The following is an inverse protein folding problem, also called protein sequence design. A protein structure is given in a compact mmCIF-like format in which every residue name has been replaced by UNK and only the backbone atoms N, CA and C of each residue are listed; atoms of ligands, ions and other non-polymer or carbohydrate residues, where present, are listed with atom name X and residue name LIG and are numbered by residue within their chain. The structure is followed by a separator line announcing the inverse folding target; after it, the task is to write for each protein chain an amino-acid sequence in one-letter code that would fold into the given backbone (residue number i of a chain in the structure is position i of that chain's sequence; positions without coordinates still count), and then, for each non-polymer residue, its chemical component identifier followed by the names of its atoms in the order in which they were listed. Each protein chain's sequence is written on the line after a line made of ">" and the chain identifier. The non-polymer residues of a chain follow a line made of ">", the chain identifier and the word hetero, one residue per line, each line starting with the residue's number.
data_IF_080406086630
#
_entry.id   IF_080406086630
#
_cell.length_a   1.000
_cell.length_b   1.000
_cell.length_c   1.000
_cell.angle_alpha   90.00
_cell.angle_beta   90.00
_cell.angle_gamma   90.00
#
_symmetry.space_group_name_H-M   'P 1'
#
loop_
_entity.id
_entity.type
_entity.pdbx_description
1 polymer ?
#
# COMPACT_ATOMS: atom_id res chain seq x y z
N UNK A 1 18.95 -2.51 25.48
CA UNK A 1 18.07 -3.36 24.94
C UNK A 1 17.65 -2.37 23.53
N UNK A 2 17.82 -3.30 22.72
CA UNK A 2 17.61 -3.02 21.08
C UNK A 2 16.28 -2.40 21.16
N UNK A 3 15.86 -1.67 21.35
CA UNK A 3 14.42 -0.91 20.43
C UNK A 3 14.07 -1.92 19.56
N UNK A 4 12.91 -2.58 20.03
CA UNK A 4 12.04 -3.56 19.27
C UNK A 4 11.40 -2.91 18.42
N UNK A 5 12.06 -2.69 17.18
CA UNK A 5 11.14 -2.31 16.16
C UNK A 5 10.38 -2.20 15.43
N UNK A 6 8.96 -1.99 15.11
CA UNK A 6 7.62 -2.80 14.74
C UNK A 6 8.19 -3.03 13.49
N UNK A 7 8.32 -4.49 12.90
CA UNK A 7 9.20 -4.42 11.30
C UNK A 7 7.71 -4.86 10.69
N UNK A 8 7.36 -4.06 9.50
CA UNK A 8 6.65 -3.67 8.79
C UNK A 8 7.28 -4.60 7.00
N UNK A 9 6.62 -5.30 6.85
CA UNK A 9 7.12 -6.44 5.63
C UNK A 9 6.00 -6.45 4.49
N UNK A 10 6.24 -6.26 3.74
CA UNK A 10 4.91 -6.46 2.49
C UNK A 10 5.39 -7.44 1.93
N UNK A 11 4.51 -8.74 1.61
CA UNK A 11 5.18 -9.93 1.00
C UNK A 11 4.49 -10.16 -0.02
N UNK A 12 3.38 -9.55 -0.58
CA UNK A 12 2.47 -9.60 -1.67
C UNK A 12 1.69 -8.40 -2.08
N UNK A 13 1.62 -8.12 -3.55
CA UNK A 13 0.59 -7.37 -3.55
C UNK A 13 -0.08 -7.63 -4.75
N UNK A 14 -1.37 -7.65 -5.05
CA UNK A 14 -2.01 -8.26 -5.65
C UNK A 14 -3.08 -7.54 -6.52
N UNK A 15 -3.05 -6.97 -7.86
CA UNK A 15 -4.29 -6.12 -8.25
C UNK A 15 -5.28 -6.88 -8.07
N UNK A 16 -6.81 -6.74 -7.70
CA UNK A 16 -7.55 -7.39 -7.63
C UNK A 16 -8.83 -7.18 -9.29
N UNK A 17 -9.10 -5.91 -8.91
CA UNK A 17 -10.07 -5.53 -10.03
C UNK A 17 -9.42 -3.71 -10.39
N UNK A 18 -9.45 -3.68 -11.63
CA UNK A 18 -9.47 -2.30 -12.06
C UNK A 18 -10.47 -1.48 -13.34
N UNK A 19 -10.70 -0.59 -13.61
CA UNK A 19 -11.73 -0.43 -14.31
C UNK A 19 -11.72 1.38 -14.58
N UNK A 20 -12.16 1.91 -15.65
CA UNK A 20 -12.35 3.81 -15.55
C UNK A 20 -13.00 4.00 -14.57
N UNK A 21 -12.67 5.03 -14.02
CA UNK A 21 -13.57 6.41 -13.57
C UNK A 21 -14.93 6.42 -14.13
N UNK A 22 -15.79 6.28 -13.62
CA UNK A 22 -17.28 6.59 -14.10
C UNK A 22 -16.79 8.38 -14.41
N UNK A 23 -16.54 9.05 -13.35
CA UNK A 23 -17.37 10.30 -13.53
C UNK A 23 -15.90 11.24 -14.24
N UNK A 24 -14.85 10.95 -13.95
CA UNK A 24 -13.66 11.30 -14.67
C UNK A 24 -13.19 10.51 -15.95
N UNK A 25 -12.67 11.60 -17.16
CA UNK A 25 -12.12 10.76 -18.39
C UNK A 25 -11.00 10.88 -17.90
N UNK A 26 -10.06 9.79 -18.24
CA UNK A 26 -8.63 9.19 -18.78
C UNK A 26 -8.01 8.95 -17.22
N UNK A 27 -9.10 8.54 -16.36
CA UNK A 27 -8.51 8.44 -14.59
C UNK A 27 -8.94 6.69 -14.57
N UNK A 28 -8.24 5.81 -14.12
CA UNK A 28 -8.53 4.33 -13.94
C UNK A 28 -8.34 4.54 -12.21
N UNK A 29 -9.54 3.62 -11.49
CA UNK A 29 -9.33 3.36 -10.47
C UNK A 29 -9.18 2.01 -10.19
N UNK A 30 -8.48 1.29 -8.80
CA UNK A 30 -8.57 -0.05 -9.04
C UNK A 30 -8.36 -0.30 -7.92
N UNK A 31 -8.27 -1.84 -7.17
CA UNK A 31 -8.23 -2.10 -5.89
C UNK A 31 -7.22 -2.90 -5.93
N UNK A 32 -6.05 -2.73 -5.33
CA UNK A 32 -5.15 -3.84 -4.94
C UNK A 32 -5.06 -4.06 -3.58
N UNK A 33 -4.95 -5.87 -3.32
CA UNK A 33 -4.66 -6.14 -1.72
C UNK A 33 -3.34 -6.74 -1.67
N UNK A 34 -2.76 -5.66 -0.28
CA UNK A 34 -1.65 -5.95 -0.42
C UNK A 34 -1.54 -7.05 1.04
N UNK A 35 -0.94 -8.17 0.78
CA UNK A 35 -0.81 -9.25 2.22
C UNK A 35 0.63 -7.98 2.94
N UNK A 36 0.37 -8.17 4.56
CA UNK A 36 1.54 -7.11 5.18
C UNK A 36 1.56 -8.40 6.54
N UNK A 37 2.84 -7.89 6.59
CA UNK A 37 3.48 -9.00 7.81
C UNK A 37 3.94 -8.05 8.93
N UNK A 38 3.01 -8.01 10.08
CA UNK A 38 3.71 -7.05 11.05
C UNK A 38 4.37 -7.77 12.01
N UNK A 39 5.37 -7.65 12.47
CA UNK A 39 5.80 -8.01 13.74
C UNK A 39 5.91 -6.90 14.67
N UNK A 40 4.97 -7.47 16.01
CA UNK A 40 4.94 -6.01 17.25
C UNK A 40 5.45 -6.78 18.79
N UNK A 41 5.73 -6.50 19.36
CA UNK A 41 6.29 -7.16 20.78
C UNK A 41 6.49 -8.57 20.55
N UNK A 42 7.16 -9.22 19.52
CA UNK A 42 7.63 -10.33 19.53
C UNK A 42 6.11 -11.35 18.69
N UNK A 43 4.77 -10.77 18.08
CA UNK A 43 3.19 -11.12 17.99
C UNK A 43 3.66 -10.84 16.46
N UNK A 44 3.92 -12.38 15.33
CA UNK A 44 3.70 -11.97 14.46
C UNK A 44 2.42 -11.90 13.71
N UNK A 45 1.85 -10.60 12.89
CA UNK A 45 0.46 -10.65 12.69
C UNK A 45 0.53 -10.33 11.33
N UNK A 46 -0.19 -11.41 10.29
CA UNK A 46 -0.65 -11.19 9.01
C UNK A 46 -1.78 -10.88 8.21
N UNK A 47 -2.14 -9.50 7.66
CA UNK A 47 -3.41 -9.10 7.63
C UNK A 47 -3.22 -8.73 5.75
N UNK A 48 -4.80 -8.72 5.04
CA UNK A 48 -4.80 -8.40 4.09
C UNK A 48 -5.28 -6.63 3.98
N UNK A 49 -4.40 -6.35 3.63
CA UNK A 49 -5.05 -4.96 3.10
C UNK A 49 -5.32 -4.06 1.92
N UNK A 50 -6.97 -4.07 1.66
CA UNK A 50 -7.66 -3.54 0.69
C UNK A 50 -6.97 -2.26 0.36
N UNK A 51 -6.26 -1.71 -0.51
CA UNK A 51 -5.79 -0.23 -0.90
C UNK A 51 -6.73 -0.06 -2.45
N UNK A 52 -7.55 0.84 -1.73
CA UNK A 52 -8.04 1.60 -3.01
C UNK A 52 -7.01 2.75 -3.71
N UNK A 53 -6.63 2.66 -4.90
CA UNK A 53 -5.62 2.68 -5.63
C UNK A 53 -6.29 3.62 -7.14
N UNK A 54 -5.70 4.66 -7.27
CA UNK A 54 -5.87 5.31 -8.66
C UNK A 54 -4.92 5.90 -9.51
N UNK A 55 -4.92 5.83 -11.07
CA UNK A 55 -4.19 6.10 -11.85
C UNK A 55 -4.36 7.37 -12.48
N UNK A 56 -3.75 8.49 -12.81
CA UNK A 56 -4.00 9.29 -14.08
C UNK A 56 -3.63 9.16 -14.95
N UNK A 57 -3.64 7.80 -16.02
CA UNK A 57 -2.75 7.95 -17.32
C UNK A 57 -3.73 8.01 -18.02
N UNK A 58 -5.11 8.21 -18.49
CA UNK A 58 -5.55 8.62 -20.22
C UNK A 58 -6.02 6.96 -20.29
N UNK A 59 -5.38 6.79 -21.57
CA UNK A 59 -5.79 5.60 -22.39
C UNK A 59 -4.78 4.81 -22.87
N UNK A 60 -4.04 3.93 -21.71
CA UNK A 60 -2.59 3.52 -21.99
C UNK A 60 -3.20 1.79 -22.01
N UNK A 61 -1.90 1.19 -22.60
CA UNK A 61 -2.44 -0.10 -22.53
C UNK A 61 -2.27 -0.58 -21.47
N UNK A 62 -2.94 -2.19 -21.27
CA UNK A 62 -3.22 -2.54 -19.89
C UNK A 62 -2.38 -2.67 -18.88
N UNK A 63 -0.82 -3.17 -19.24
CA UNK A 63 0.28 -3.27 -18.70
C UNK A 63 0.82 -1.81 -18.15
N UNK A 64 1.12 -0.57 -18.75
CA UNK A 64 1.12 0.43 -18.32
C UNK A 64 -0.09 1.02 -17.19
N UNK A 65 -1.49 0.27 -17.43
CA UNK A 65 -2.22 1.14 -16.60
C UNK A 65 -1.70 0.10 -15.11
N UNK A 66 -1.38 -1.22 -14.87
CA UNK A 66 -0.94 -2.25 -14.43
C UNK A 66 0.33 -1.61 -13.38
N UNK A 67 0.75 -0.99 -14.11
CA UNK A 67 2.40 -0.63 -13.37
C UNK A 67 2.02 0.40 -12.53
N UNK A 68 0.96 1.66 -12.87
CA UNK A 68 0.68 2.77 -12.62
C UNK A 68 -0.12 2.67 -11.42
N UNK A 69 -0.72 1.49 -11.17
CA UNK A 69 -1.74 1.41 -9.98
C UNK A 69 -0.60 0.40 -8.91
N UNK A 70 0.01 -0.46 -9.32
CA UNK A 70 1.26 -0.54 -8.49
C UNK A 70 2.10 0.35 -8.07
N UNK A 71 2.98 0.82 -8.91
CA UNK A 71 3.67 2.34 -8.30
C UNK A 71 2.97 3.01 -7.60
N UNK A 72 1.58 3.49 -7.64
CA UNK A 72 0.23 3.81 -6.33
C UNK A 72 0.37 3.38 -5.28
N UNK A 73 0.35 2.17 -5.39
CA UNK A 73 -0.05 0.87 -4.33
C UNK A 73 1.51 1.53 -3.41
N UNK A 74 2.28 1.09 -3.96
CA UNK A 74 3.71 1.27 -3.45
C UNK A 74 3.98 2.20 -2.38
N UNK A 75 3.69 3.41 -3.39
CA UNK A 75 3.55 4.73 -2.65
C UNK A 75 2.94 4.33 -1.33
N UNK A 76 1.68 4.21 -1.24
CA UNK A 76 0.75 4.27 -0.32
C UNK A 76 1.32 3.65 0.76
N UNK A 77 2.13 2.17 0.48
CA UNK A 77 2.63 1.41 1.62
C UNK A 77 3.56 2.18 2.34
N UNK A 78 4.72 2.62 0.82
CA UNK A 78 5.70 3.02 1.58
C UNK A 78 5.72 4.47 3.05
N UNK A 79 4.57 4.96 2.33
CA UNK A 79 4.01 5.89 3.39
C UNK A 79 3.29 5.15 4.58
N UNK A 80 2.40 4.15 4.61
CA UNK A 80 2.12 3.67 5.92
C UNK A 80 3.33 3.02 6.52
N UNK A 81 4.27 2.78 6.17
CA UNK A 81 5.63 2.33 6.61
C UNK A 81 6.45 3.14 7.08
N UNK A 82 6.14 4.57 6.56
CA UNK A 82 6.82 5.72 7.07
C UNK A 82 6.02 5.97 8.37
N UNK A 83 4.83 5.99 8.49
CA UNK A 83 3.41 6.43 9.94
C UNK A 83 4.29 5.34 10.68
N UNK A 84 4.41 4.08 10.03
CA UNK A 84 4.69 2.74 11.50
C UNK A 84 6.17 3.29 12.09
N UNK A 85 6.95 3.60 11.32
CA UNK A 85 8.36 4.26 11.81
C UNK A 85 7.96 5.54 12.68
N UNK A 86 7.56 6.66 12.12
CA UNK A 86 6.94 7.62 12.96
C UNK A 86 6.28 7.53 14.32
N UNK A 87 5.55 6.22 14.38
CA UNK A 87 4.76 6.09 15.25
C UNK A 87 5.20 5.27 16.85
N UNK A 88 6.68 5.07 16.27
CA UNK A 88 7.33 4.24 17.88
C UNK A 88 7.11 5.84 18.04
N UNK A 89 6.68 5.61 19.70
CA UNK A 89 6.38 7.11 20.73
C UNK A 89 7.69 7.51 20.72
N UNK A 90 8.28 8.76 20.22
CA UNK A 90 8.32 9.75 20.95
C UNK A 90 7.79 10.05 21.89
N UNK A 91 8.46 9.72 23.57
CA UNK A 91 7.95 9.93 24.46
C UNK A 91 7.57 11.29 25.02
N UNK A 92 6.45 11.64 24.92
CA UNK A 92 6.51 12.83 25.03
C UNK A 92 6.00 12.88 26.68
N UNK A 93 7.55 13.45 27.40
CA UNK A 93 7.86 13.89 28.37
C UNK A 93 6.99 15.21 28.82
#
# INVERSE_FOLDING_TARGET
>A
MPDRAASFDVKACEVRYYGPHRLIPGRVTGVVRVIVEESFMGNLSRYHLDLKVKADVGSVPAAQVRTALLGHAAHQLNRLKARHTDRLPVAAE
#
